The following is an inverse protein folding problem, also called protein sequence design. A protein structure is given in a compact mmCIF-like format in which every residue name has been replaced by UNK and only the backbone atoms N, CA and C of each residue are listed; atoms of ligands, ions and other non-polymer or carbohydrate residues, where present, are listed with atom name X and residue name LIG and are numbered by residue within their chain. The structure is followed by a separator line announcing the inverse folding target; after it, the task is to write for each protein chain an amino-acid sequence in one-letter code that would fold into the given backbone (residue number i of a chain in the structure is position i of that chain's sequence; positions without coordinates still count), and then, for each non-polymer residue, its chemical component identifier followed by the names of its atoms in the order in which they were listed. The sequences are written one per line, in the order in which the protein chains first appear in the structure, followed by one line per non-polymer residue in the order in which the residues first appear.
data_IF_629713146690
#
_entry.id   IF_629713146690
#
_cell.length_a   1.000
_cell.length_b   1.000
_cell.length_c   1.000
_cell.angle_alpha   90.00
_cell.angle_beta   90.00
_cell.angle_gamma   90.00
#
_symmetry.space_group_name_H-M   'P 1'
#
loop_
_entity.id
_entity.type
_entity.pdbx_description
1 polymer ?
#
# COMPACT_ATOMS: atom_id res chain seq x y z
N UNK A 1 24.78 -0.03 0.56
CA UNK A 1 23.48 -0.58 -0.24
C UNK A 1 22.59 -1.53 0.59
N UNK A 2 21.52 -1.04 0.39
CA UNK A 2 20.26 -1.94 1.34
C UNK A 2 19.40 -2.11 0.24
N UNK A 3 19.46 -3.97 0.76
CA UNK A 3 18.54 -4.52 -0.35
C UNK A 3 17.64 -4.93 0.49
N UNK A 4 16.03 -4.46 -0.10
CA UNK A 4 14.55 -5.11 0.68
C UNK A 4 14.06 -5.89 -0.31
N UNK A 5 13.23 -6.81 0.42
CA UNK A 5 12.55 -7.73 -0.22
C UNK A 5 10.89 -7.94 0.44
N UNK A 6 10.02 -8.09 -0.46
CA UNK A 6 8.49 -7.71 -0.08
C UNK A 6 8.12 -8.92 -0.30
N UNK A 7 7.25 -9.59 0.44
CA UNK A 7 6.84 -10.98 0.67
C UNK A 7 6.09 -11.17 1.00
N UNK A 8 4.99 -12.23 0.64
CA UNK A 8 3.57 -12.98 1.06
C UNK A 8 4.65 -14.09 2.67
N UNK A 9 3.57 -14.52 3.64
CA UNK A 9 4.17 -15.09 4.39
C UNK A 9 4.46 -16.85 3.60
N UNK A 10 3.66 -17.09 2.66
CA UNK A 10 3.98 -18.54 2.03
C UNK A 10 5.31 -18.43 1.58
N UNK A 11 5.68 -17.49 0.60
CA UNK A 11 6.91 -17.14 0.35
C UNK A 11 8.31 -17.30 0.84
N UNK A 12 8.19 -16.67 1.76
CA UNK A 12 9.33 -16.86 2.67
C UNK A 12 9.31 -18.47 3.26
N UNK A 13 10.07 -18.59 2.38
CA UNK A 13 10.71 -20.41 2.43
C UNK A 13 12.08 -20.74 2.39
N UNK A 14 12.53 -21.72 2.91
CA UNK A 14 13.71 -22.44 2.82
C UNK A 14 14.53 -22.29 1.52
N UNK A 15 13.87 -22.11 0.19
CA UNK A 15 14.55 -21.88 -0.71
C UNK A 15 14.94 -20.75 -1.32
N UNK A 16 13.94 -19.71 -0.46
CA UNK A 16 14.18 -18.29 -0.66
C UNK A 16 15.63 -17.69 0.25
N UNK A 17 15.64 -18.29 1.08
CA UNK A 17 16.96 -18.47 2.00
C UNK A 17 18.06 -18.73 1.87
N UNK A 18 18.42 -19.71 0.68
CA UNK A 18 19.33 -20.01 0.38
C UNK A 18 20.16 -19.25 -0.65
N UNK A 19 18.85 -18.74 -1.70
CA UNK A 19 19.18 -17.99 -2.58
C UNK A 19 19.79 -16.35 -2.09
N UNK A 20 19.27 -16.40 -0.93
CA UNK A 20 19.45 -15.21 -0.64
C UNK A 20 21.11 -14.84 0.11
N UNK A 21 21.46 -16.21 0.60
CA UNK A 21 22.88 -16.21 1.27
C UNK A 21 23.74 -16.17 0.16
N UNK A 22 23.37 -16.79 -1.61
CA UNK A 22 24.49 -16.76 -2.40
C UNK A 22 24.83 -14.94 -3.06
N UNK A 23 23.53 -13.93 -2.83
CA UNK A 23 23.60 -12.53 -2.95
C UNK A 23 23.94 -12.02 -2.31
N UNK A 24 24.28 -12.28 -0.98
CA UNK A 24 24.79 -11.50 0.52
C UNK A 24 26.80 -12.14 0.57
N UNK A 25 27.20 -10.90 -0.10
CA UNK A 25 28.43 -11.04 0.10
C UNK A 25 29.20 -10.65 1.76
N UNK A 26 28.11 -10.19 2.42
CA UNK A 26 28.19 -9.32 3.57
C UNK A 26 28.24 -10.65 5.03
N UNK A 27 28.79 -10.69 6.24
CA UNK A 27 28.90 -11.86 7.15
C UNK A 27 27.37 -11.48 7.79
N UNK A 28 26.28 -10.42 7.59
CA UNK A 28 25.54 -10.22 8.04
C UNK A 28 24.12 -10.10 7.40
N UNK A 29 23.16 -10.78 7.80
CA UNK A 29 22.02 -10.61 7.64
C UNK A 29 20.84 -9.88 8.01
N UNK A 30 20.27 -9.03 8.28
CA UNK A 30 19.10 -8.54 9.24
C UNK A 30 17.60 -8.82 8.17
N UNK A 31 16.96 -9.60 9.18
CA UNK A 31 15.27 -9.54 8.74
C UNK A 31 14.57 -8.94 9.72
N UNK A 32 13.66 -8.24 8.61
CA UNK A 32 12.65 -7.34 9.46
C UNK A 32 11.28 -7.96 9.13
N UNK A 33 10.59 -8.22 10.41
CA UNK A 33 9.14 -8.95 10.44
C UNK A 33 8.29 -7.58 10.91
N UNK A 34 7.32 -7.23 10.06
CA UNK A 34 6.48 -5.86 10.25
C UNK A 34 5.13 -6.66 10.01
N UNK A 35 4.13 -6.55 10.90
CA UNK A 35 2.74 -6.39 10.68
C UNK A 35 1.98 -5.44 10.39
N UNK A 36 1.29 -5.33 9.85
CA UNK A 36 0.77 -4.01 9.00
C UNK A 36 -0.64 -4.41 9.22
N UNK A 37 -1.53 -4.04 11.00
CA UNK A 37 -2.66 -3.87 10.25
C UNK A 37 -3.26 -2.74 9.77
N UNK A 38 -4.08 -2.61 8.38
CA UNK A 38 -4.55 -1.98 7.87
C UNK A 38 -5.51 -1.13 7.87
N UNK A 39 -5.96 -1.49 9.19
CA UNK A 39 -6.90 -0.66 10.31
C UNK A 39 -6.16 -0.18 10.82
N UNK A 40 -5.21 -0.22 11.18
CA UNK A 40 -4.15 0.81 11.76
C UNK A 40 -3.01 1.77 11.80
N UNK A 41 -3.31 1.28 10.02
CA UNK A 41 -2.41 2.47 9.44
C UNK A 41 -3.57 3.65 9.06
N UNK A 42 -5.01 3.39 8.44
CA UNK A 42 -5.85 4.30 8.90
C UNK A 42 -6.36 4.80 10.27
N UNK A 43 -6.60 4.43 11.17
CA UNK A 43 -6.00 4.94 12.68
C UNK A 43 -4.86 6.05 13.34
N UNK A 44 -3.87 5.57 12.63
CA UNK A 44 -2.85 6.46 12.57
C UNK A 44 -3.07 8.28 12.75
N UNK A 45 -3.53 8.06 11.51
CA UNK A 45 -4.33 9.43 11.70
C UNK A 45 -5.39 9.89 12.03
N UNK A 46 -5.94 10.78 13.58
CA UNK A 46 -6.84 11.02 13.54
C UNK A 46 -7.69 12.30 12.60
N UNK A 47 -6.80 12.51 11.32
CA UNK A 47 -7.01 13.45 10.32
C UNK A 47 -7.50 12.98 9.57
N UNK A 48 -7.02 11.43 8.78
CA UNK A 48 -7.47 10.66 8.17
C UNK A 48 -8.93 9.52 8.72
N UNK A 49 -8.68 9.46 9.74
CA UNK A 49 -9.85 8.55 10.25
C UNK A 49 -11.11 9.42 10.50
N UNK A 50 -10.87 10.74 10.43
CA UNK A 50 -11.98 11.70 10.46
C UNK A 50 -12.79 11.70 8.95
N UNK A 51 -11.79 11.91 8.26
CA UNK A 51 -11.97 12.30 7.04
C UNK A 51 -12.73 10.79 6.48
N UNK A 52 -12.49 9.75 7.13
CA UNK A 52 -12.81 8.27 6.24
C UNK A 52 -14.30 7.95 6.64
N UNK A 53 -14.74 8.44 7.93
CA UNK A 53 -15.90 8.49 8.71
C UNK A 53 -16.72 9.19 8.16
N UNK A 54 -16.17 10.84 7.99
CA UNK A 54 -17.06 11.50 7.27
C UNK A 54 -17.47 10.83 5.72
N UNK A 55 -16.83 10.42 4.95
CA UNK A 55 -16.34 10.29 3.87
C UNK A 55 -17.91 9.17 3.87
N UNK A 56 -17.76 7.76 4.87
CA UNK A 56 -18.63 6.61 4.63
C UNK A 56 -20.26 7.53 4.55
N UNK A 57 -20.35 8.45 5.54
CA UNK A 57 -21.53 9.37 5.96
C UNK A 57 -22.37 9.71 4.98
N UNK A 58 -21.24 10.30 3.92
CA UNK A 58 -21.47 10.90 2.73
C UNK A 58 -22.16 10.01 1.58
N UNK A 59 -21.74 8.76 1.93
CA UNK A 59 -22.08 7.62 0.57
C UNK A 59 -23.22 7.06 1.22
N UNK A 60 -23.52 6.74 2.65
CA UNK A 60 -24.79 5.86 3.20
C UNK A 60 -26.31 7.22 3.25
N UNK A 61 -25.78 8.80 2.97
CA UNK A 61 -26.59 9.56 2.72
C UNK A 61 -26.94 9.61 1.40
N UNK A 62 -26.33 9.46 0.48
CA UNK A 62 -25.96 9.98 -1.28
C UNK A 62 -25.34 11.45 -1.30
N UNK A 63 -25.14 12.14 -0.27
CA UNK A 63 -24.15 13.01 0.15
C UNK A 63 -23.24 12.96 -1.37
N UNK A 64 -23.03 13.80 -1.99
CA UNK A 64 -22.16 14.55 -2.93
C UNK A 64 -21.03 13.65 -3.85
N UNK A 65 -22.19 12.27 -4.27
CA UNK A 65 -21.16 11.13 -5.26
C UNK A 65 -21.13 11.85 -6.44
N UNK A 66 -20.20 11.41 -6.81
CA UNK A 66 -20.16 11.39 -7.91
C UNK A 66 -19.87 10.06 -8.49
N UNK A 67 -20.46 10.11 -10.07
CA UNK A 67 -20.93 8.79 -10.55
C UNK A 67 -19.78 9.07 -11.66
N UNK A 68 -18.48 8.36 -11.85
CA UNK A 68 -17.70 8.48 -12.67
C UNK A 68 -17.13 7.38 -13.14
N UNK A 69 -17.36 7.16 -15.05
CA UNK A 69 -16.22 5.96 -15.67
C UNK A 69 -14.97 5.71 -15.40
N UNK A 70 -14.76 4.70 -15.13
CA UNK A 70 -13.27 4.54 -15.65
C UNK A 70 -12.51 5.11 -16.37
N UNK A 71 -13.14 5.17 -18.11
CA UNK A 71 -12.95 6.05 -18.74
C UNK A 71 -12.82 7.17 -18.67
N UNK A 72 -13.12 7.96 -18.02
CA UNK A 72 -13.48 9.26 -18.09
C UNK A 72 -12.70 9.71 -16.61
N UNK A 73 -12.25 8.95 -15.91
CA UNK A 73 -11.12 9.21 -14.93
C UNK A 73 -9.46 9.76 -15.70
N UNK A 74 -9.76 8.37 -16.83
CA UNK A 74 -8.38 8.20 -18.04
C UNK A 74 -8.22 9.31 -18.65
N UNK A 75 -9.10 10.05 -18.88
CA UNK A 75 -9.65 11.10 -20.02
C UNK A 75 -9.11 12.13 -19.26
N UNK A 76 -9.20 12.19 -18.07
CA UNK A 76 -8.75 13.58 -17.29
C UNK A 76 -7.40 13.49 -17.00
N UNK A 77 -6.87 12.22 -16.39
CA UNK A 77 -5.41 11.94 -15.92
C UNK A 77 -4.10 12.33 -17.44
N UNK A 78 -4.97 12.01 -18.88
CA UNK A 78 -4.06 12.48 -19.80
C UNK A 78 -4.10 13.61 -20.31
N UNK A 79 -5.36 14.64 -19.55
CA UNK A 79 -5.26 16.18 -19.76
C UNK A 79 -4.58 17.12 -18.79
N UNK A 80 -4.29 16.07 -17.26
CA UNK A 80 -3.26 16.94 -16.52
C UNK A 80 -1.85 16.78 -16.34
N UNK A 81 -1.86 15.87 -17.49
CA UNK A 81 0.02 15.54 -18.17
C UNK A 81 0.51 16.73 -19.54
N UNK A 82 -0.52 17.60 -19.61
CA UNK A 82 -0.48 18.84 -20.44
C UNK A 82 -0.19 19.86 -19.96
N UNK A 83 0.96 19.92 -18.72
CA UNK A 83 1.59 21.79 -18.51
C UNK A 83 3.02 21.31 -17.99
#
# INVERSE_FOLDING_TARGET
MTIKFTLRKEELDLNFLEKIKGLISSDQLTISVESHDETEYLTRSAKNYKVLIDRIEYVEKGKELIDISTKEIESILQKTNID
#
